data_IF_829650924454
#
_entry.id   IF_829650924454
#
_cell.length_a   1.000
_cell.length_b   1.000
_cell.length_c   1.000
_cell.angle_alpha   90.00
_cell.angle_beta   90.00
_cell.angle_gamma   90.00
#
_symmetry.space_group_name_H-M   'P 1'
#
loop_
_entity.id
_entity.type
_entity.pdbx_description
1 polymer ?
#
# COMPACT_ATOMS: atom_id res chain seq x y z
N UNK A 1 39.56 -7.24 -30.72
CA UNK A 1 38.40 -5.39 -30.73
C UNK A 1 37.36 -6.01 -29.47
N UNK A 2 37.46 -5.08 -28.76
CA UNK A 2 36.71 -4.90 -27.04
C UNK A 2 36.19 -3.84 -27.44
N UNK A 3 34.92 -3.94 -27.32
CA UNK A 3 33.88 -3.15 -27.51
C UNK A 3 33.68 -1.79 -26.35
N UNK A 4 34.75 -0.57 -26.11
CA UNK A 4 34.78 0.28 -25.55
C UNK A 4 33.30 1.04 -25.63
N UNK A 5 32.19 0.74 -26.23
CA UNK A 5 31.26 1.73 -25.93
C UNK A 5 31.11 2.20 -24.31
N UNK A 6 30.94 3.75 -23.92
CA UNK A 6 30.47 4.02 -22.81
C UNK A 6 29.33 3.86 -22.55
N UNK A 7 29.25 3.05 -21.50
CA UNK A 7 27.77 2.40 -20.54
C UNK A 7 27.64 4.18 -19.84
N UNK A 8 26.69 4.90 -20.87
CA UNK A 8 26.10 6.19 -20.26
C UNK A 8 24.89 5.59 -19.04
N UNK A 9 25.71 5.42 -17.95
CA UNK A 9 24.90 5.45 -16.77
C UNK A 9 23.99 6.51 -16.65
N UNK A 10 22.80 6.95 -17.54
CA UNK A 10 21.49 7.84 -16.87
C UNK A 10 21.31 8.17 -15.95
N UNK A 11 21.51 9.59 -15.07
CA UNK A 11 21.31 9.61 -13.70
C UNK A 11 19.99 9.94 -13.75
N UNK A 12 19.27 8.87 -13.63
CA UNK A 12 18.03 8.92 -13.03
C UNK A 12 17.89 9.56 -12.05
N UNK A 13 17.53 10.92 -11.76
CA UNK A 13 17.39 11.66 -10.41
C UNK A 13 15.79 11.23 -9.88
N UNK A 14 15.89 10.31 -8.83
CA UNK A 14 15.02 10.13 -7.43
C UNK A 14 14.09 11.10 -6.74
N UNK A 15 15.34 12.38 -6.85
CA UNK A 15 14.84 13.03 -5.79
C UNK A 15 13.43 13.25 -6.45
N UNK A 16 12.53 13.41 -5.06
CA UNK A 16 10.97 13.74 -4.16
C UNK A 16 10.19 12.36 -4.98
N UNK A 17 10.90 11.53 -5.56
CA UNK A 17 9.91 10.30 -5.60
C UNK A 17 9.58 9.38 -4.91
N UNK A 18 8.37 8.83 -4.84
CA UNK A 18 8.17 7.63 -3.80
C UNK A 18 9.39 6.39 -3.52
N UNK A 19 9.86 5.89 -2.93
CA UNK A 19 11.28 4.81 -3.09
C UNK A 19 10.53 3.67 -3.06
N UNK A 20 9.43 3.31 -3.72
CA UNK A 20 9.42 1.68 -3.47
C UNK A 20 10.15 0.75 -3.52
N UNK A 21 11.24 0.95 -3.74
CA UNK A 21 12.53 -0.34 -3.36
C UNK A 21 12.56 -0.47 -1.91
N UNK A 22 12.17 0.24 -1.31
CA UNK A 22 12.05 0.14 0.12
C UNK A 22 10.87 -0.90 0.85
N UNK A 23 10.02 -1.26 0.21
CA UNK A 23 9.16 -1.97 0.37
C UNK A 23 9.37 -3.51 0.10
N UNK A 24 9.09 -4.21 1.21
CA UNK A 24 9.60 -5.88 1.47
C UNK A 24 8.36 -6.38 0.58
N UNK A 25 8.91 -7.68 -0.54
CA UNK A 25 8.21 -8.04 -1.03
C UNK A 25 7.48 -9.31 -0.48
N UNK A 26 7.55 -10.07 0.26
CA UNK A 26 7.08 -11.23 0.99
C UNK A 26 5.58 -10.12 1.89
N UNK A 27 5.67 -9.09 1.75
CA UNK A 27 4.58 -8.36 2.12
C UNK A 27 3.54 -8.07 1.44
N UNK A 28 3.82 -8.18 -0.29
CA UNK A 28 3.13 -8.24 -1.12
C UNK A 28 2.21 -9.30 -1.09
N UNK A 29 3.42 -10.48 -1.35
CA UNK A 29 2.58 -11.83 -1.47
C UNK A 29 1.82 -12.41 -0.38
N UNK A 30 1.86 -11.62 0.86
CA UNK A 30 0.92 -11.62 1.49
C UNK A 30 -0.51 -11.14 1.72
N UNK A 31 -0.48 -9.97 0.92
CA UNK A 31 -1.50 -9.18 0.49
C UNK A 31 -2.28 -10.39 -0.72
N UNK A 32 -1.72 -10.57 -1.96
CA UNK A 32 -2.10 -11.08 -3.11
C UNK A 32 -2.62 -12.41 -2.47
N UNK A 33 -2.08 -12.80 -1.19
CA UNK A 33 -2.58 -14.10 -1.11
C UNK A 33 -4.13 -14.24 -0.91
N UNK A 34 -4.57 -12.55 0.10
CA UNK A 34 -5.86 -12.37 -0.03
C UNK A 34 -6.82 -12.27 -0.67
N UNK A 35 -6.11 -11.32 -1.60
CA UNK A 35 -7.06 -11.06 -2.95
C UNK A 35 -7.19 -12.72 -3.99
N UNK A 36 -6.28 -13.22 -4.15
CA UNK A 36 -6.52 -15.00 -4.91
C UNK A 36 -7.74 -15.28 -3.83
N UNK A 37 -7.62 -15.32 -2.67
CA UNK A 37 -8.58 -16.12 -1.66
C UNK A 37 -9.55 -15.44 -2.40
N UNK A 38 -9.95 -14.17 -2.04
CA UNK A 38 -11.10 -13.42 -2.64
C UNK A 38 -11.65 -13.69 -4.10
N UNK A 39 -10.33 -13.74 -4.77
CA UNK A 39 -11.02 -14.08 -6.24
C UNK A 39 -11.25 -15.66 -6.75
N UNK A 40 -11.16 -16.92 -5.76
CA UNK A 40 -11.37 -17.95 -6.00
C UNK A 40 -12.93 -18.04 -5.03
N UNK A 41 -13.12 -17.20 -4.26
CA UNK A 41 -14.86 -16.72 -3.34
C UNK A 41 -15.33 -16.18 -3.99
N UNK A 42 -15.32 -15.36 -4.74
CA UNK A 42 -16.33 -14.30 -5.63
C UNK A 42 -15.97 -14.32 -6.87
N UNK A 43 -14.98 -13.79 -7.95
CA UNK A 43 -14.39 -13.35 -8.98
C UNK A 43 -13.15 -12.87 -8.52
N UNK A 44 -12.08 -13.03 -9.93
CA UNK A 44 -11.27 -11.62 -9.61
C UNK A 44 -11.53 -10.20 -10.04
N UNK A 45 -11.11 -9.12 -9.01
CA UNK A 45 -11.18 -8.02 -8.92
C UNK A 45 -12.60 -7.22 -8.63
N UNK A 46 -13.35 -8.62 -8.09
CA UNK A 46 -15.05 -8.27 -7.38
C UNK A 46 -15.03 -7.00 -6.55
N UNK A 47 -14.38 -6.76 -5.92
CA UNK A 47 -14.50 -5.71 -4.89
C UNK A 47 -14.16 -4.21 -5.67
N UNK A 48 -14.01 -4.14 -6.59
CA UNK A 48 -14.40 -2.90 -7.77
C UNK A 48 -15.17 -2.89 -7.75
N UNK A 49 -16.27 -3.86 -8.18
CA UNK A 49 -17.70 -3.48 -8.47
C UNK A 49 -18.04 -2.61 -7.25
N UNK A 50 -17.95 -2.55 -5.86
CA UNK A 50 -18.07 -1.76 -4.98
C UNK A 50 -17.90 -2.13 -4.07
N UNK A 51 -17.94 -1.75 -2.58
CA UNK A 51 -18.05 -2.40 -1.27
C UNK A 51 -18.44 -0.87 -0.07
N UNK A 52 -19.50 -1.31 0.26
CA UNK A 52 -20.21 0.08 1.08
C UNK A 52 -18.73 0.16 1.93
N UNK A 53 -18.31 1.43 2.84
CA UNK A 53 -17.55 1.75 3.26
C UNK A 53 -17.93 0.97 4.58
N UNK A 54 -18.84 1.59 5.36
CA UNK A 54 -19.22 0.43 6.92
C UNK A 54 -18.60 -0.98 6.37
N UNK A 55 -19.44 -1.75 5.87
CA UNK A 55 -18.95 -3.11 5.65
C UNK A 55 -16.96 -3.26 4.93
N UNK A 56 -16.48 -2.33 4.45
CA UNK A 56 -14.48 -2.24 4.73
C UNK A 56 -14.78 -1.96 5.87
N UNK A 57 -14.75 -1.05 6.81
CA UNK A 57 -14.28 -0.59 7.86
C UNK A 57 -14.69 -1.87 9.20
N UNK A 58 -15.87 -2.21 8.71
CA UNK A 58 -16.31 -3.45 9.64
C UNK A 58 -15.70 -4.77 9.79
N UNK A 59 -15.17 -5.06 8.94
CA UNK A 59 -14.39 -6.02 8.11
C UNK A 59 -12.62 -5.81 9.31
N UNK A 60 -12.29 -4.62 8.39
CA UNK A 60 -11.15 -4.06 9.13
C UNK A 60 -10.63 -4.41 10.69
N UNK A 61 -11.88 -3.91 11.52
CA UNK A 61 -11.61 -3.69 12.78
C UNK A 61 -11.79 -5.28 13.39
N UNK A 62 -12.86 -6.40 12.36
CA UNK A 62 -12.95 -7.63 12.83
C UNK A 62 -11.32 -8.04 12.90
N UNK A 63 -10.76 -8.31 11.41
CA UNK A 63 -9.50 -8.73 12.04
C UNK A 63 -8.55 -7.96 12.72
N UNK A 64 -8.52 -6.86 13.27
CA UNK A 64 -7.69 -5.99 13.56
C UNK A 64 -7.97 -7.21 15.31
N UNK A 65 -8.85 -6.30 15.65
CA UNK A 65 -9.92 -7.08 17.20
C UNK A 65 -9.20 -8.72 17.22
N UNK A 66 -9.63 -9.31 16.40
CA UNK A 66 -9.32 -11.13 16.27
C UNK A 66 -7.78 -11.11 16.68
N UNK A 67 -6.78 -10.52 16.00
CA UNK A 67 -5.38 -10.63 15.75
C UNK A 67 -4.97 -9.89 17.17
N UNK A 68 -5.14 -8.93 18.37
CA UNK A 68 -5.27 -8.17 19.39
C UNK A 68 -5.50 -9.36 20.65
N UNK A 69 -6.67 -10.17 19.91
CA UNK A 69 -7.23 -10.83 20.49
C UNK A 69 -6.80 -12.49 21.38
N UNK A 70 -5.58 -12.53 19.91
CA UNK A 70 -5.36 -13.71 20.15
C UNK A 70 -4.77 -15.07 19.38
N UNK A 71 -6.14 -14.42 18.34
CA UNK A 71 -6.05 -14.80 16.74
C UNK A 71 -4.87 -14.85 15.88
N UNK A 72 -4.45 -15.17 15.32
CA UNK A 72 -2.99 -14.64 14.48
C UNK A 72 -3.65 -14.98 13.10
N UNK A 73 -4.07 -16.36 12.86
CA UNK A 73 -4.67 -16.92 11.37
C UNK A 73 -6.02 -16.59 11.71
N UNK A 74 -6.71 -16.29 10.47
CA UNK A 74 -7.88 -16.07 10.34
C UNK A 74 -8.54 -17.75 10.24
N UNK A 75 -9.54 -18.18 11.05
CA UNK A 75 -9.57 -19.62 10.52
C UNK A 75 -10.69 -19.80 9.19
N UNK A 76 -11.58 -18.55 8.56
CA UNK A 76 -11.72 -18.67 7.13
C UNK A 76 -10.83 -18.94 6.34
N UNK A 77 -10.36 -18.15 6.31
CA UNK A 77 -8.83 -17.80 4.97
C UNK A 77 -8.42 -18.57 5.05
N UNK A 78 -7.31 -19.29 6.56
CA UNK A 78 -6.35 -19.93 7.12
C UNK A 78 -5.03 -18.40 6.75
N UNK A 79 -5.15 -17.03 6.48
CA UNK A 79 -3.90 -16.31 6.47
C UNK A 79 -4.57 -15.59 7.35
N UNK A 80 -3.10 -14.73 7.84
CA UNK A 80 -3.00 -13.87 8.39
C UNK A 80 -4.03 -12.33 8.40
N UNK A 81 -4.41 -12.42 9.68
CA UNK A 81 -4.95 -11.12 10.07
C UNK A 81 -4.76 -9.64 9.71
N UNK A 82 -3.32 -9.60 9.77
CA UNK A 82 -2.60 -8.49 9.61
C UNK A 82 -2.73 -7.87 7.59
N UNK A 83 -2.79 -9.07 7.13
CA UNK A 83 -2.57 -9.10 5.72
C UNK A 83 -4.32 -9.12 5.49
N UNK A 84 -4.88 -9.53 6.15
CA UNK A 84 -6.68 -9.20 5.55
C UNK A 84 -7.13 -7.72 6.17
N UNK A 85 -6.35 -7.35 6.79
CA UNK A 85 -6.62 -5.78 7.18
C UNK A 85 -6.07 -4.57 6.41
N UNK A 86 -4.96 -5.14 6.36
CA UNK A 86 -3.75 -4.70 5.53
C UNK A 86 -4.96 -4.34 3.99
N UNK A 87 -5.42 -5.34 3.36
CA UNK A 87 -6.08 -5.79 1.92
C UNK A 87 -7.18 -4.74 2.51
N UNK A 88 -8.02 -4.87 3.51
CA UNK A 88 -9.34 -3.83 3.70
C UNK A 88 -8.68 -1.98 3.67
N UNK A 89 -8.02 -1.88 3.95
CA UNK A 89 -7.26 -0.66 3.99
C UNK A 89 -6.81 -0.33 3.00
N UNK A 90 -6.61 -1.34 2.26
CA UNK A 90 -6.47 -0.86 0.78
C UNK A 90 -7.61 -1.21 -0.45
N UNK A 91 -8.42 -2.15 0.09
CA UNK A 91 -9.96 -1.43 -0.47
C UNK A 91 -10.84 0.31 -0.27
N UNK A 92 -10.29 0.24 0.92
CA UNK A 92 -11.15 1.23 1.30
C UNK A 92 -10.27 2.88 1.11
N UNK A 93 -8.84 2.94 0.81
CA UNK A 93 -8.34 3.87 -0.11
C UNK A 93 -8.20 4.02 -1.29
N UNK A 94 -8.98 2.44 -2.04
CA UNK A 94 -8.93 2.49 -3.83
C UNK A 94 -10.60 3.07 -3.76
N UNK A 95 -11.84 2.56 -2.91
CA UNK A 95 -13.18 2.91 -3.65
C UNK A 95 -13.64 4.25 -2.39
N UNK A 96 -12.54 5.00 -1.54
CA UNK A 96 -13.04 6.10 -0.66
C UNK A 96 -12.00 6.93 -0.88
N UNK A 97 -11.31 7.28 -2.08
CA UNK A 97 -10.37 8.23 -2.41
C UNK A 97 -10.36 9.96 -1.34
N UNK A 98 -9.23 9.97 -0.85
CA UNK A 98 -9.43 11.82 -0.40
C UNK A 98 -9.39 12.43 -1.34
N UNK A 99 -10.91 13.25 -1.67
CA UNK A 99 -10.38 14.35 -2.16
C UNK A 99 -9.34 15.62 -2.12
N UNK A 100 -8.72 16.11 -3.78
CA UNK A 100 -8.19 16.83 -3.53
C UNK A 100 -6.58 16.08 -3.02
N UNK A 101 -6.00 15.17 -2.10
CA UNK A 101 -5.21 14.31 -1.97
C UNK A 101 -4.24 14.10 -3.38
N UNK A 102 -2.57 14.63 -3.10
CA UNK A 102 -1.95 14.35 -4.32
C UNK A 102 -0.53 14.11 -3.63
N UNK A 103 0.17 12.89 -3.97
CA UNK A 103 1.48 12.64 -3.29
C UNK A 103 2.46 13.68 -3.71
N UNK A 104 2.41 14.22 -4.99
CA UNK A 104 3.37 14.82 -5.34
C UNK A 104 3.18 16.51 -4.95
N UNK A 105 2.17 16.45 -4.55
CA UNK A 105 1.98 17.97 -4.05
C UNK A 105 2.00 18.33 -2.60
N UNK A 106 1.99 16.67 -1.52
CA UNK A 106 2.57 16.72 -0.44
C UNK A 106 4.08 16.84 -0.53
N UNK A 107 4.78 16.23 -1.20
CA UNK A 107 6.40 16.37 -0.82
C UNK A 107 6.87 17.86 -1.52
N UNK A 108 6.38 18.70 -2.27
CA UNK A 108 6.29 19.82 -2.37
C UNK A 108 6.40 20.83 -1.34
N UNK A 109 5.36 20.57 -0.46
CA UNK A 109 5.45 21.20 0.93
C UNK A 109 6.25 21.15 1.77
N UNK A 110 6.46 19.22 2.00
CA UNK A 110 7.51 19.21 2.84
C UNK A 110 8.71 19.19 2.88
N UNK A 111 9.64 19.96 1.44
CA UNK A 111 10.51 20.66 1.05
C UNK A 111 10.11 21.63 1.42
N UNK A 112 9.35 23.11 1.43
CA UNK A 112 9.02 23.93 1.85
C UNK A 112 9.54 24.55 2.89
N UNK A 113 8.49 23.32 4.20
CA UNK A 113 8.93 23.34 5.26
C UNK A 113 9.93 22.90 5.90
N UNK A 114 11.23 22.21 5.09
CA UNK A 114 12.40 21.82 5.39
C UNK A 114 13.27 23.31 4.98
N UNK A 115 13.20 23.98 3.68
CA UNK A 115 13.69 25.21 3.65
C UNK A 115 13.48 26.26 4.27
N UNK A 116 11.87 26.13 5.40
CA UNK A 116 11.66 27.00 6.13
C UNK A 116 12.39 27.24 7.27
N UNK A 117 12.77 25.93 7.47
CA UNK A 117 13.47 25.25 9.24
C UNK A 117 14.92 25.88 8.74
N UNK A 118 15.61 25.42 8.07
CA UNK A 118 16.65 26.21 7.89
C UNK A 118 17.41 27.47 7.63
N UNK A 119 16.18 28.08 6.83
CA UNK A 119 16.49 29.48 7.31
C UNK A 119 16.09 30.35 8.43
N UNK A 120 15.48 29.71 9.46
CA UNK A 120 14.99 29.85 10.71
C UNK A 120 16.33 29.58 12.28
N UNK A 121 17.55 28.84 11.71
CA UNK A 121 18.46 28.34 12.31
C UNK A 121 19.62 28.95 12.13
#
# INVERSE_FOLDING_TARGET
MTDKSPHFKGNKSNKNKIMMELLDLDWFEQIAAVLTYGAEKYEPDNWRAGIPEGEIVGALLRHITAYRKGEKIDPETGLDHRAQAACNIYFWMKLYPIPGFNYDEMWEQIEEIRKKKECRS
#
